data_IF_117977576922
#
_entry.id   IF_117977576922
#
_cell.length_a   1.000
_cell.length_b   1.000
_cell.length_c   1.000
_cell.angle_alpha   90.00
_cell.angle_beta   90.00
_cell.angle_gamma   90.00
#
_symmetry.space_group_name_H-M   'P 1'
#
loop_
_entity.id
_entity.type
_entity.pdbx_description
1 polymer ?
#
# COMPACT_ATOMS: atom_id res chain seq x y z
N UNK A 1 4.39 -28.16 -0.80
CA UNK A 1 2.63 -28.44 -0.70
C UNK A 1 3.05 -27.12 -1.50
N UNK A 2 1.80 -26.99 -2.47
CA UNK A 2 1.65 -25.55 -3.42
C UNK A 2 0.58 -25.04 -3.00
N UNK A 3 0.50 -23.25 -2.38
CA UNK A 3 -0.40 -22.72 -1.80
C UNK A 3 -0.73 -21.61 -3.45
N UNK A 4 -2.06 -22.01 -4.32
CA UNK A 4 -2.15 -20.63 -4.73
C UNK A 4 -2.91 -19.90 -4.14
N UNK A 5 -2.99 -18.48 -4.62
CA UNK A 5 -3.57 -17.33 -3.20
C UNK A 5 -4.15 -16.71 -5.11
N UNK A 6 -5.73 -16.11 -4.95
CA UNK A 6 -5.77 -14.98 -5.52
C UNK A 6 -5.66 -13.85 -5.13
N UNK A 7 -5.22 -12.85 -5.56
CA UNK A 7 -4.94 -11.78 -5.05
C UNK A 7 -4.35 -10.48 -6.25
N UNK A 8 -4.02 -9.64 -5.99
CA UNK A 8 -3.29 -8.63 -7.17
C UNK A 8 -1.90 -8.18 -6.30
N UNK A 9 -0.86 -8.00 -7.67
CA UNK A 9 0.63 -7.37 -7.39
C UNK A 9 0.66 -6.16 -7.48
N UNK A 10 1.18 -5.22 -6.46
CA UNK A 10 0.95 -3.51 -6.41
C UNK A 10 2.37 -3.35 -6.72
N UNK A 11 2.89 -2.95 -8.02
CA UNK A 11 4.42 -2.25 -8.21
C UNK A 11 3.88 -0.86 -7.40
N UNK A 12 4.85 -0.51 -6.76
CA UNK A 12 5.23 0.70 -6.11
C UNK A 12 6.62 1.35 -5.49
N UNK A 13 7.19 2.67 -5.49
CA UNK A 13 8.07 3.02 -4.84
C UNK A 13 8.15 2.53 -3.06
N UNK A 14 9.68 2.52 -2.61
CA UNK A 14 10.13 2.46 -1.14
C UNK A 14 8.84 2.91 -0.25
N UNK A 15 8.96 3.94 -0.50
CA UNK A 15 8.37 4.97 0.37
C UNK A 15 6.73 4.60 0.09
N UNK A 16 6.32 4.65 -0.75
CA UNK A 16 4.46 4.33 -0.60
C UNK A 16 4.50 2.90 0.04
N UNK A 17 5.12 1.72 0.05
CA UNK A 17 5.30 0.27 0.63
C UNK A 17 5.31 0.94 2.06
N UNK A 18 5.91 1.85 2.70
CA UNK A 18 5.93 1.84 4.25
C UNK A 18 4.56 2.43 4.28
N UNK A 19 4.14 3.70 3.64
CA UNK A 19 2.18 3.54 3.94
C UNK A 19 1.30 2.48 3.68
N UNK A 20 1.39 1.99 2.81
CA UNK A 20 0.68 0.01 2.88
C UNK A 20 1.08 -0.14 3.92
N UNK A 21 2.69 -0.91 4.05
CA UNK A 21 2.50 -1.30 5.24
C UNK A 21 2.40 -0.70 6.90
N UNK A 22 2.00 0.25 6.61
CA UNK A 22 1.83 1.05 8.21
C UNK A 22 0.04 1.14 8.02
N UNK A 23 -1.02 1.18 6.50
CA UNK A 23 -2.10 0.57 6.62
C UNK A 23 -2.43 -0.60 6.52
N UNK A 24 -1.76 -1.83 6.23
CA UNK A 24 -2.10 -3.09 6.55
C UNK A 24 -1.76 -3.50 8.41
N UNK A 25 -1.09 -2.84 8.79
CA UNK A 25 -1.14 -3.00 10.42
C UNK A 25 -2.82 -2.73 11.03
N UNK A 26 -3.44 -1.80 10.32
CA UNK A 26 -5.09 -1.63 10.79
C UNK A 26 -6.01 -2.73 9.95
N UNK A 27 -5.72 -3.19 8.42
CA UNK A 27 -6.70 -3.99 7.80
C UNK A 27 -5.81 -5.33 7.28
N UNK A 28 -4.89 -5.81 7.12
CA UNK A 28 -4.46 -6.75 7.26
C UNK A 28 -4.53 -7.55 5.63
N UNK A 29 -4.59 -6.14 4.69
CA UNK A 29 -4.78 -6.82 2.92
C UNK A 29 -3.04 -7.44 2.41
N UNK A 30 -2.56 -7.42 3.17
CA UNK A 30 -0.92 -8.03 2.41
C UNK A 30 -0.77 -9.00 3.08
N UNK A 31 -0.80 -10.24 1.71
CA UNK A 31 -0.79 -11.49 1.58
C UNK A 31 0.95 -11.60 1.90
N UNK A 32 1.28 -11.47 0.79
CA UNK A 32 2.85 -11.53 1.10
C UNK A 32 3.82 -10.44 0.11
N UNK A 33 4.92 -10.13 1.12
CA UNK A 33 6.21 -8.99 0.76
C UNK A 33 6.87 -9.88 -0.70
N UNK A 34 6.70 -9.38 -1.91
CA UNK A 34 7.48 -10.09 -2.85
C UNK A 34 9.15 -9.28 -2.76
N UNK A 35 9.35 -7.81 -2.98
CA UNK A 35 10.72 -7.57 -2.96
C UNK A 35 10.29 -5.66 -2.27
N UNK A 36 10.64 -5.07 -2.87
CA UNK A 36 10.69 -3.56 -2.48
C UNK A 36 10.24 -2.62 -2.84
N UNK A 37 9.29 -2.98 -4.09
CA UNK A 37 8.86 -2.70 -5.03
C UNK A 37 7.85 -3.06 -5.42
N UNK A 38 7.36 -4.46 -4.40
CA UNK A 38 6.31 -5.23 -5.43
C UNK A 38 5.90 -6.00 -4.14
N UNK A 39 4.36 -5.98 -3.50
CA UNK A 39 3.73 -6.48 -2.46
C UNK A 39 2.44 -7.06 -3.29
N UNK A 40 2.30 -7.97 -2.66
CA UNK A 40 1.20 -9.00 -3.05
C UNK A 40 -0.17 -8.59 -1.85
N UNK A 41 -1.43 -8.14 -2.61
CA UNK A 41 -2.28 -8.14 -1.95
C UNK A 41 -3.62 -8.55 -2.19
N UNK A 42 -4.85 -8.65 -1.18
CA UNK A 42 -5.93 -8.71 -1.37
C UNK A 42 -6.43 -7.95 -2.14
N UNK A 43 -6.89 -8.55 -3.55
CA UNK A 43 -7.85 -7.81 -4.17
C UNK A 43 -9.06 -6.82 -4.23
N UNK A 44 -9.81 -7.52 -3.18
CA UNK A 44 -10.98 -7.03 -2.63
C UNK A 44 -10.66 -5.85 -2.23
N UNK A 45 -9.85 -5.34 -1.32
CA UNK A 45 -9.27 -4.04 -0.78
C UNK A 45 -8.17 -3.26 -1.51
N UNK A 46 -8.26 -3.18 -2.80
CA UNK A 46 -7.49 -2.80 -3.62
C UNK A 46 -7.98 -1.12 -4.17
N UNK A 47 -9.74 -0.98 -4.03
CA UNK A 47 -9.82 0.21 -4.22
C UNK A 47 -10.11 1.34 -2.85
N UNK A 48 -10.06 0.60 -1.77
CA UNK A 48 -10.00 1.41 -0.29
C UNK A 48 -8.35 1.77 -0.47
N UNK A 49 -7.52 0.50 -0.75
CA UNK A 49 -6.18 0.97 -0.68
C UNK A 49 -5.47 2.22 -1.35
N UNK A 50 -6.25 2.05 -2.76
CA UNK A 50 -5.70 3.02 -3.26
C UNK A 50 -6.18 4.19 -2.41
N UNK A 51 -7.48 4.61 -2.03
CA UNK A 51 -8.22 5.90 -1.94
C UNK A 51 -7.48 6.00 -0.27
N UNK A 52 -7.12 5.30 0.91
CA UNK A 52 -6.29 5.23 1.64
C UNK A 52 -4.79 6.33 1.24
N UNK A 53 -4.17 5.60 0.33
CA UNK A 53 -3.23 6.08 0.02
C UNK A 53 -2.75 7.73 -0.59
N UNK A 54 -4.02 7.49 -1.86
CA UNK A 54 -3.97 8.86 -2.41
C UNK A 54 -4.62 10.11 -0.95
N UNK A 55 -5.46 9.67 -0.23
CA UNK A 55 -5.49 10.81 1.16
C UNK A 55 -3.89 11.26 1.86
N UNK A 56 -3.31 9.96 2.14
CA UNK A 56 -2.16 10.17 2.79
C UNK A 56 -1.42 10.52 2.54
N UNK A 57 -1.54 10.89 0.72
CA UNK A 57 -0.24 11.66 -0.09
C UNK A 57 -0.71 12.72 0.01
N UNK A 58 -1.88 13.19 -0.22
CA UNK A 58 -2.32 14.36 0.01
C UNK A 58 -2.36 15.03 1.26
N UNK A 59 -2.58 14.49 2.43
CA UNK A 59 -2.29 14.79 3.81
C UNK A 59 -0.65 15.28 3.68
N UNK A 60 -0.06 14.38 3.52
CA UNK A 60 1.67 14.88 3.70
C UNK A 60 1.60 15.59 2.52
N UNK A 61 1.03 15.85 1.23
CA UNK A 61 1.86 17.09 0.52
C UNK A 61 1.43 18.07 0.97
N UNK A 62 0.37 18.52 1.77
CA UNK A 62 -0.33 19.66 2.02
C UNK A 62 0.76 20.23 3.33
N UNK A 63 1.51 19.13 3.83
CA UNK A 63 2.54 19.74 4.90
C UNK A 63 3.86 20.04 4.55
N UNK A 64 4.47 19.83 3.29
CA UNK A 64 5.47 20.33 2.57
C UNK A 64 5.35 21.88 2.45
N UNK A 65 4.04 22.40 1.78
CA UNK A 65 3.82 23.96 1.47
C UNK A 65 3.99 24.90 2.00
N UNK A 66 3.61 24.01 3.55
CA UNK A 66 3.31 25.38 4.48
C UNK A 66 4.86 25.98 5.53
N UNK A 67 5.82 25.50 4.72
CA UNK A 67 7.42 26.30 5.80
C UNK A 67 7.98 26.90 4.21
N UNK A 68 7.25 28.00 3.76
CA UNK A 68 7.95 29.38 3.29
C UNK A 68 8.06 30.31 3.80
#
# INVERSE_FOLDING_TARGET
>A
MVKAVKGVVVECDTSVKQIILGLNERGQFIIEDLDDTHVFVDGSCIEQLRADIDEILNENTYNVEESK
#
